data_IF_933688663400
#
_entry.id   IF_933688663400
#
_cell.length_a   1.000
_cell.length_b   1.000
_cell.length_c   1.000
_cell.angle_alpha   90.00
_cell.angle_beta   90.00
_cell.angle_gamma   90.00
#
_symmetry.space_group_name_H-M   'P 1'
#
loop_
_entity.id
_entity.type
_entity.pdbx_description
1 polymer ?
#
# COMPACT_ATOMS: atom_id res chain seq x y z
N UNK A 1 -6.69 -16.64 -2.99
CA UNK A 1 -8.01 -16.91 -3.89
C UNK A 1 -8.77 -15.46 -3.66
N UNK A 2 -9.57 -14.91 -2.82
CA UNK A 2 -10.77 -13.78 -3.03
C UNK A 2 -10.39 -12.74 -3.52
N UNK A 3 -8.92 -12.08 -3.29
CA UNK A 3 -8.80 -11.33 -4.52
C UNK A 3 -8.45 -11.15 -5.94
N UNK A 4 -8.23 -12.22 -6.09
CA UNK A 4 -8.27 -12.47 -7.59
C UNK A 4 -9.28 -12.60 -8.55
N UNK A 5 -10.75 -12.78 -7.83
CA UNK A 5 -11.84 -13.38 -8.32
C UNK A 5 -12.48 -11.92 -8.55
N UNK A 6 -12.32 -11.02 -7.48
CA UNK A 6 -12.29 -9.59 -7.95
C UNK A 6 -11.77 -8.69 -8.14
N UNK A 7 -10.37 -8.74 -8.35
CA UNK A 7 -9.67 -7.70 -8.90
C UNK A 7 -8.50 -7.99 -10.13
N UNK A 8 -8.87 -9.38 -10.07
CA UNK A 8 -7.95 -9.85 -11.34
C UNK A 8 -6.67 -9.95 -11.07
N UNK A 9 -5.70 -10.72 -12.16
CA UNK A 9 -4.57 -11.43 -12.00
C UNK A 9 -3.83 -10.48 -11.31
N UNK A 10 -2.98 -10.81 -10.81
CA UNK A 10 -1.53 -9.44 -9.79
C UNK A 10 -0.42 -9.31 -10.80
N UNK A 11 -0.37 -9.87 -12.31
CA UNK A 11 0.32 -9.56 -13.23
C UNK A 11 -0.40 -9.32 -14.56
N UNK A 12 -0.74 -8.12 -14.60
CA UNK A 12 -1.72 -7.85 -15.83
C UNK A 12 -0.95 -6.84 -16.38
N UNK A 13 -1.90 -6.62 -17.71
CA UNK A 13 -1.61 -5.51 -18.59
C UNK A 13 -3.23 -5.37 -19.17
N UNK A 14 -3.49 -3.98 -18.82
CA UNK A 14 -4.68 -3.20 -19.15
C UNK A 14 -4.62 -2.09 -20.02
N UNK A 15 -5.73 -2.13 -20.89
CA UNK A 15 -5.61 -0.79 -21.60
C UNK A 15 -6.82 0.12 -21.05
N UNK A 16 -6.67 1.25 -20.62
CA UNK A 16 -7.87 2.22 -21.02
C UNK A 16 -7.56 3.11 -21.06
N UNK A 17 -8.66 3.96 -22.17
CA UNK A 17 -8.61 4.90 -22.78
C UNK A 17 -7.45 5.85 -22.95
N UNK A 18 -6.52 4.54 -24.16
CA UNK A 18 -5.17 4.78 -24.31
C UNK A 18 -4.09 4.87 -23.77
N UNK A 19 -4.11 4.79 -21.99
CA UNK A 19 -3.27 4.25 -21.19
C UNK A 19 -3.28 2.97 -21.03
N UNK A 20 -1.85 2.61 -21.05
CA UNK A 20 -1.76 1.23 -20.80
C UNK A 20 -1.12 0.87 -19.49
N UNK A 21 -1.55 0.16 -18.74
CA UNK A 21 -1.73 0.45 -16.95
C UNK A 21 -0.68 -1.48 -17.28
N UNK A 22 0.13 -1.64 -16.53
CA UNK A 22 0.98 -2.59 -16.46
C UNK A 22 0.75 -2.72 -14.47
N UNK A 23 0.19 -3.99 -13.84
CA UNK A 23 -0.20 -4.31 -12.85
C UNK A 23 1.31 -5.35 -12.19
N UNK A 24 2.37 -5.24 -11.57
CA UNK A 24 2.72 -6.09 -10.93
C UNK A 24 2.98 -6.37 -9.49
N UNK A 25 3.35 -7.45 -9.36
CA UNK A 25 3.27 -8.25 -8.25
C UNK A 25 4.65 -8.15 -7.68
N UNK A 26 4.66 -7.44 -6.84
CA UNK A 26 6.32 -7.17 -6.44
C UNK A 26 6.69 -7.63 -4.73
N UNK A 27 5.26 -8.02 -4.49
CA UNK A 27 5.11 -8.67 -2.81
C UNK A 27 5.50 -9.95 -2.37
N UNK A 28 6.49 -10.75 -3.25
CA UNK A 28 7.37 -11.64 -3.49
C UNK A 28 9.07 -11.39 -2.63
N UNK A 29 9.08 -9.91 -3.09
CA UNK A 29 10.55 -9.12 -2.48
C UNK A 29 10.75 -8.76 -1.54
N UNK A 30 9.60 -8.61 -0.72
CA UNK A 30 9.25 -7.83 0.66
C UNK A 30 10.46 -8.65 1.57
N UNK A 31 10.45 -9.85 1.48
CA UNK A 31 11.31 -10.71 2.43
C UNK A 31 12.64 -10.78 2.07
N UNK A 32 13.87 -10.42 2.63
CA UNK A 32 15.17 -10.42 2.55
C UNK A 32 15.70 -11.96 3.16
N UNK A 33 14.71 -12.95 3.73
CA UNK A 33 14.99 -14.29 3.68
C UNK A 33 14.96 -15.06 2.27
N UNK A 34 15.84 -16.43 2.73
CA UNK A 34 16.10 -17.49 1.26
C UNK A 34 13.77 -17.85 1.10
N UNK A 35 13.48 -16.90 0.07
CA UNK A 35 12.43 -17.39 -0.15
C UNK A 35 11.54 -18.86 -0.07
N UNK A 36 10.25 -18.69 0.57
CA UNK A 36 9.55 -20.20 0.41
C UNK A 36 9.16 -20.41 -1.14
N UNK A 37 8.90 -21.53 -0.73
CA UNK A 37 8.27 -22.60 -2.51
C UNK A 37 7.32 -21.48 -3.01
N UNK A 38 6.32 -21.03 -2.45
CA UNK A 38 5.32 -19.79 -3.27
C UNK A 38 6.19 -18.52 -3.35
N UNK A 39 6.95 -17.83 -2.34
CA UNK A 39 7.37 -16.55 -2.72
C UNK A 39 8.48 -16.90 -4.17
N UNK A 40 9.11 -18.03 -4.47
CA UNK A 40 10.01 -18.19 -5.70
C UNK A 40 9.30 -18.70 -6.92
N UNK A 41 7.81 -19.38 -6.60
CA UNK A 41 7.52 -19.58 -7.68
C UNK A 41 6.55 -18.23 -8.51
N UNK A 42 6.08 -17.41 -7.59
CA UNK A 42 5.89 -15.88 -7.85
C UNK A 42 6.95 -15.16 -8.69
N UNK A 43 8.10 -14.88 -7.65
CA UNK A 43 9.22 -14.12 -8.42
C UNK A 43 9.67 -15.01 -9.99
N UNK A 44 9.38 -16.48 -9.64
CA UNK A 44 9.44 -16.83 -11.57
C UNK A 44 8.40 -16.75 -12.51
N UNK A 45 7.16 -16.62 -11.74
CA UNK A 45 6.09 -16.32 -12.54
C UNK A 45 5.77 -14.34 -12.96
N UNK A 46 6.38 -13.64 -12.08
CA UNK A 46 6.56 -12.19 -12.48
C UNK A 46 7.43 -11.66 -13.31
N UNK A 47 9.18 -12.43 -13.45
CA UNK A 47 10.02 -12.78 -14.43
C UNK A 47 9.44 -13.19 -15.57
N UNK A 48 8.79 -14.47 -15.39
CA UNK A 48 8.04 -14.83 -16.89
C UNK A 48 6.98 -13.59 -17.32
N UNK A 49 6.50 -13.10 -16.53
CA UNK A 49 5.45 -11.85 -17.70
C UNK A 49 6.35 -10.52 -17.93
N UNK A 50 7.36 -10.50 -17.05
CA UNK A 50 8.03 -9.63 -17.88
C UNK A 50 8.70 -9.26 -18.79
N UNK A 51 9.09 -10.74 -19.22
CA UNK A 51 10.01 -11.25 -20.38
C UNK A 51 8.52 -10.90 -21.45
N UNK A 52 7.78 -11.44 -21.41
CA UNK A 52 6.25 -11.47 -22.15
C UNK A 52 5.94 -10.10 -22.52
N UNK A 53 5.80 -9.31 -21.65
CA UNK A 53 5.70 -7.94 -22.05
C UNK A 53 6.98 -6.73 -22.37
N UNK A 54 8.25 -6.83 -22.25
CA UNK A 54 9.11 -6.97 -22.77
C UNK A 54 9.26 -6.76 -24.27
N UNK A 55 8.97 -7.88 -24.45
CA UNK A 55 8.58 -8.19 -26.29
C UNK A 55 7.51 -7.78 -27.09
N UNK A 56 6.14 -7.37 -25.92
CA UNK A 56 5.19 -6.56 -26.52
C UNK A 56 5.59 -5.28 -26.72
N UNK A 57 6.68 -4.32 -25.52
CA UNK A 57 7.57 -3.07 -25.32
C UNK A 57 8.03 -3.05 -26.95
N UNK A 58 9.11 -3.86 -27.19
CA UNK A 58 10.20 -3.45 -28.28
C UNK A 58 9.61 -3.96 -29.57
N UNK A 59 7.83 -4.73 -29.73
CA UNK A 59 7.04 -4.58 -30.37
C UNK A 59 6.57 -3.41 -31.29
N UNK A 60 6.70 -2.64 -29.89
CA UNK A 60 5.88 -1.15 -30.43
C UNK A 60 4.16 -1.77 -29.47
N UNK A 61 3.72 -2.43 -29.73
CA UNK A 61 2.69 -2.84 -29.18
C UNK A 61 2.12 -2.32 -27.68
N UNK A 62 2.61 -1.49 -27.03
CA UNK A 62 2.24 -0.89 -26.10
C UNK A 62 1.78 0.45 -26.15
N UNK A 63 0.77 0.80 -26.15
CA UNK A 63 0.11 2.05 -26.13
C UNK A 63 0.40 2.88 -25.27
N UNK A 64 1.55 4.26 -25.50
CA UNK A 64 1.89 4.98 -24.61
C UNK A 64 0.48 6.24 -24.04
N UNK A 65 0.36 6.77 -23.03
CA UNK A 65 1.65 6.39 -21.84
C UNK A 65 1.41 5.02 -21.13
N UNK A 66 2.43 4.13 -20.30
CA UNK A 66 2.87 3.12 -19.93
C UNK A 66 2.95 3.46 -18.37
N UNK A 67 1.69 3.27 -17.32
CA UNK A 67 1.38 3.21 -15.86
C UNK A 67 1.83 2.12 -15.45
N UNK A 68 3.16 1.71 -14.20
CA UNK A 68 2.92 0.96 -13.91
C UNK A 68 2.36 1.02 -12.24
N UNK A 69 1.99 -0.11 -11.98
CA UNK A 69 0.98 -0.18 -10.04
C UNK A 69 2.60 -1.33 -9.77
N UNK A 70 3.02 -1.36 -8.49
CA UNK A 70 3.42 -1.96 -7.86
C UNK A 70 3.09 -1.90 -6.28
N UNK A 71 3.26 -3.01 -5.66
CA UNK A 71 2.82 -2.67 -4.24
C UNK A 71 4.21 -2.54 -3.26
N UNK A 72 5.22 -3.07 -3.83
CA UNK A 72 6.16 -2.60 -3.00
C UNK A 72 7.09 -1.05 -4.07
N UNK A 73 7.51 -0.31 -3.33
CA UNK A 73 8.64 0.91 -4.14
C UNK A 73 9.65 0.19 -4.46
N UNK A 74 10.13 0.56 -5.71
CA UNK A 74 10.98 0.04 -6.80
C UNK A 74 12.43 0.39 -6.00
N UNK A 75 12.22 1.43 -5.47
CA UNK A 75 13.19 1.72 -4.87
C UNK A 75 13.89 0.29 -3.16
N UNK A 76 12.77 -0.10 -2.92
CA UNK A 76 12.84 -0.89 -2.19
C UNK A 76 13.04 -2.27 -2.40
N UNK A 77 13.13 -2.68 -3.81
CA UNK A 77 13.59 -3.54 -4.65
C UNK A 77 15.27 -4.33 -4.87
N UNK A 78 15.57 -5.66 -5.06
CA UNK A 78 16.95 -5.71 -5.12
C UNK A 78 17.06 -4.54 -7.08
N UNK A 79 18.65 -3.91 -6.94
CA UNK A 79 18.31 -3.15 -8.27
C UNK A 79 18.55 -3.95 -9.68
N UNK A 80 18.69 -5.65 -9.91
CA UNK A 80 18.75 -6.23 -10.43
C UNK A 80 17.32 -6.13 -10.98
N UNK A 81 16.23 -6.88 -10.21
CA UNK A 81 14.57 -6.06 -10.72
C UNK A 81 14.21 -5.41 -10.85
N UNK A 82 14.67 -3.89 -10.53
CA UNK A 82 14.20 -2.56 -10.43
C UNK A 82 14.51 -2.10 -11.67
N UNK A 83 16.16 -2.63 -12.65
CA UNK A 83 16.63 -2.21 -13.73
C UNK A 83 15.71 -3.11 -14.82
N UNK A 84 15.15 -4.39 -14.39
CA UNK A 84 14.99 -5.19 -15.47
C UNK A 84 13.29 -4.80 -15.61
N UNK A 85 12.36 -4.46 -14.86
CA UNK A 85 11.41 -3.62 -14.18
C UNK A 85 11.55 -2.60 -15.85
N UNK A 86 12.14 -1.68 -15.37
CA UNK A 86 12.57 -0.43 -15.85
C UNK A 86 13.08 -0.51 -16.94
N UNK A 87 13.82 -1.14 -17.46
CA UNK A 87 14.28 -1.03 -19.26
C UNK A 87 12.87 -2.14 -19.91
N UNK A 88 12.41 -3.13 -19.12
CA UNK A 88 11.39 -3.84 -20.32
C UNK A 88 10.19 -3.39 -20.46
N UNK A 89 9.35 -1.90 -19.80
CA UNK A 89 8.90 -1.67 -19.57
C UNK A 89 8.76 -0.05 -19.66
N UNK A 90 9.57 0.69 -19.54
CA UNK A 90 10.00 2.16 -19.76
C UNK A 90 8.68 2.72 -19.77
N UNK A 91 8.62 2.52 -18.19
CA UNK A 91 7.24 3.40 -17.99
C UNK A 91 7.28 4.75 -17.82
N UNK A 92 6.05 5.72 -18.08
CA UNK A 92 6.28 7.34 -17.80
C UNK A 92 5.75 7.42 -16.47
N UNK A 93 5.00 6.77 -15.95
CA UNK A 93 4.86 7.06 -14.47
C UNK A 93 4.46 5.35 -13.42
N UNK A 94 5.31 5.81 -12.26
CA UNK A 94 5.04 4.16 -11.57
C UNK A 94 3.99 4.73 -10.25
N UNK A 95 3.36 3.36 -9.67
CA UNK A 95 2.83 3.81 -8.61
C UNK A 95 2.50 3.14 -7.29
N UNK A 96 3.29 3.13 -6.53
CA UNK A 96 3.64 2.06 -5.13
C UNK A 96 2.96 2.45 -3.86
N UNK A 97 2.61 0.86 -2.91
CA UNK A 97 2.27 1.67 -1.75
C UNK A 97 3.64 1.15 -0.55
N UNK A 98 3.07 0.57 -0.09
CA UNK A 98 4.05 -0.54 1.13
C UNK A 98 4.22 0.15 1.98
N UNK A 99 4.92 1.20 2.01
CA UNK A 99 5.37 2.18 3.26
C UNK A 99 4.74 2.58 4.38
N UNK A 100 3.49 3.07 3.50
CA UNK A 100 2.20 3.94 4.61
C UNK A 100 2.47 5.01 4.30
N UNK A 101 3.53 5.62 3.81
CA UNK A 101 3.81 7.35 3.64
C UNK A 101 3.97 7.68 2.31
N UNK A 102 3.46 9.07 2.06
CA UNK A 102 3.43 9.76 1.28
C UNK A 102 5.45 9.59 0.40
N UNK A 103 5.93 9.06 -0.68
CA UNK A 103 7.08 9.52 -1.11
C UNK A 103 6.96 9.52 -2.55
N UNK A 104 7.98 10.23 -3.28
CA UNK A 104 8.65 10.52 -4.87
C UNK A 104 10.13 10.43 -4.74
N UNK A 105 10.61 9.36 -6.19
CA UNK A 105 11.72 9.06 -6.50
C UNK A 105 11.54 9.38 -7.85
N UNK A 106 12.74 9.54 -8.12
CA UNK A 106 13.31 9.76 -9.59
C UNK A 106 14.02 8.40 -10.02
N UNK A 107 13.76 7.86 -11.00
CA UNK A 107 14.33 6.57 -11.30
C UNK A 107 15.23 7.12 -12.77
N UNK A 108 16.69 6.87 -13.07
CA UNK A 108 16.99 7.08 -14.50
C UNK A 108 17.42 5.50 -15.00
N UNK A 109 16.85 5.52 -16.13
CA UNK A 109 17.42 4.07 -16.30
C UNK A 109 17.63 3.95 -18.17
N UNK A 110 18.19 2.89 -18.69
CA UNK A 110 18.71 2.95 -20.53
C UNK A 110 17.31 2.07 -20.37
N UNK A 111 16.79 2.52 -21.73
CA UNK A 111 15.32 1.32 -22.43
C UNK A 111 16.13 0.42 -23.28
N UNK A 112 15.05 -0.23 -23.41
CA UNK A 112 16.00 -1.55 -24.63
C UNK A 112 16.23 -0.90 -26.19
N UNK A 113 16.00 0.39 -26.29
CA UNK A 113 15.93 1.18 -27.39
C UNK A 113 17.67 1.83 -27.33
N UNK A 114 18.56 1.70 -26.25
CA UNK A 114 19.30 2.86 -25.48
C UNK A 114 19.63 3.96 -25.68
N UNK A 115 17.53 3.92 -24.96
CA UNK A 115 17.39 5.65 -24.78
C UNK A 115 17.04 5.81 -23.37
N UNK A 116 17.59 6.69 -22.91
CA UNK A 116 18.16 6.97 -21.33
C UNK A 116 16.34 7.98 -21.68
N UNK A 117 15.98 7.23 -19.97
CA UNK A 117 14.60 7.69 -19.72
C UNK A 117 14.92 8.42 -17.88
N UNK A 118 13.78 9.29 -17.85
CA UNK A 118 13.65 9.84 -16.56
C UNK A 118 12.36 9.05 -16.51
N UNK A 119 11.94 7.97 -15.17
CA UNK A 119 10.69 7.60 -14.59
C UNK A 119 10.47 7.71 -13.09
N UNK A 120 9.10 9.09 -13.23
CA UNK A 120 8.63 9.31 -11.70
C UNK A 120 7.89 8.35 -11.00
N UNK A 121 8.58 7.68 -9.66
CA UNK A 121 7.83 6.95 -9.11
C UNK A 121 7.20 8.31 -7.71
N UNK A 122 5.64 7.32 -7.49
CA UNK A 122 4.75 8.01 -6.59
C UNK A 122 4.75 6.70 -5.33
N UNK A 123 4.60 7.18 -4.35
CA UNK A 123 4.33 6.38 -3.23
C UNK A 123 2.77 6.91 -2.85
N UNK A 124 2.37 5.88 -2.53
CA UNK A 124 0.91 6.51 -2.68
C UNK A 124 0.58 6.26 -0.97
N UNK A 125 0.19 7.08 -0.17
CA UNK A 125 0.05 6.23 1.62
C UNK A 125 -1.25 5.67 1.87
N UNK A 126 -1.31 5.37 2.60
CA UNK A 126 -1.90 4.45 3.30
C UNK A 126 -3.59 5.54 3.85
N UNK A 127 -4.53 4.91 3.14
CA UNK A 127 -6.12 4.84 3.47
C UNK A 127 -6.29 4.14 5.00
N UNK A 128 -5.70 3.52 5.70
CA UNK A 128 -6.29 3.06 6.63
C UNK A 128 -5.53 3.20 7.79
N UNK A 129 -6.13 3.75 9.06
CA UNK A 129 -5.43 4.31 10.01
C UNK A 129 -4.86 3.32 11.12
N UNK A 130 -5.23 1.77 11.05
CA UNK A 130 -4.91 1.01 11.60
C UNK A 130 -3.59 0.26 11.13
N UNK A 131 -2.43 0.81 10.80
CA UNK A 131 -1.25 1.26 10.33
C UNK A 131 -0.49 1.96 11.21
N UNK A 132 -0.67 2.69 12.07
CA UNK A 132 -0.34 3.51 12.81
C UNK A 132 0.25 5.01 12.34
N UNK A 133 -0.32 4.91 11.23
CA UNK A 133 -0.21 6.80 10.32
C UNK A 133 -0.95 7.68 10.54
N UNK A 134 -0.82 8.04 10.77
CA UNK A 134 -1.45 9.58 11.10
C UNK A 134 -2.17 10.61 10.20
N UNK A 135 -1.25 10.64 8.83
CA UNK A 135 -1.72 11.19 7.95
C UNK A 135 -2.05 10.05 6.74
N UNK A 136 -3.47 10.59 6.55
CA UNK A 136 -3.93 9.22 5.39
C UNK A 136 -4.27 9.80 4.63
N UNK A 137 -4.17 9.50 3.04
CA UNK A 137 -4.76 9.81 1.94
C UNK A 137 -5.61 8.72 1.05
N UNK A 138 -6.19 9.37 0.33
CA UNK A 138 -6.35 7.96 -1.03
C UNK A 138 -5.23 9.27 -2.06
N UNK A 139 -4.89 8.59 -3.33
CA UNK A 139 -4.07 8.94 -4.43
C UNK A 139 -4.77 8.81 -5.20
N UNK A 140 -5.08 10.20 -5.92
CA UNK A 140 -5.97 10.45 -7.08
C UNK A 140 -4.97 10.63 -8.71
N UNK A 141 -5.51 9.91 -9.71
CA UNK A 141 -4.95 10.06 -10.73
C UNK A 141 -5.81 10.65 -11.85
N UNK A 142 -5.66 11.76 -12.75
CA UNK A 142 -6.27 12.31 -13.82
C UNK A 142 -5.22 12.19 -14.88
N UNK A 143 -5.67 11.79 -15.87
CA UNK A 143 -5.36 11.75 -17.52
C UNK A 143 -6.39 12.66 -18.10
N UNK A 144 -5.85 13.76 -18.54
CA UNK A 144 -6.00 14.38 -19.35
C UNK A 144 -6.80 14.20 -21.01
N UNK A 145 -7.19 14.53 -21.64
CA UNK A 145 -7.37 13.96 -22.83
C UNK A 145 -6.00 14.02 -23.95
N UNK A 146 -4.84 14.79 -23.97
CA UNK A 146 -3.76 15.21 -24.26
C UNK A 146 -2.66 13.91 -23.99
N UNK A 147 -3.00 13.25 -22.83
CA UNK A 147 -2.29 11.94 -22.16
C UNK A 147 -1.59 12.40 -20.86
N UNK A 148 -1.41 13.50 -20.59
CA UNK A 148 -0.91 14.10 -19.25
C UNK A 148 -1.49 13.60 -18.61
N UNK A 149 -0.55 12.66 -17.67
CA UNK A 149 -1.47 12.10 -16.42
C UNK A 149 -0.87 13.63 -14.90
N UNK A 150 -2.02 13.61 -14.12
CA UNK A 150 -1.47 14.59 -12.90
C UNK A 150 -2.04 13.59 -11.92
N UNK A 151 -0.90 13.92 -10.44
CA UNK A 151 -1.19 12.94 -9.76
C UNK A 151 -1.46 13.90 -7.96
N UNK A 152 -2.23 13.51 -7.51
CA UNK A 152 -2.90 14.43 -5.73
C UNK A 152 -3.26 13.22 -4.95
N UNK A 153 -2.77 13.27 -4.13
CA UNK A 153 -3.26 12.67 -2.07
C UNK A 153 -4.33 13.52 -2.18
N UNK A 154 -5.49 13.02 -2.19
CA UNK A 154 -6.73 13.05 -1.16
C UNK A 154 -6.58 13.11 0.00
N UNK A 155 -6.45 14.15 1.04
CA UNK A 155 -5.89 14.15 2.30
C UNK A 155 -6.71 13.80 3.59
N UNK A 156 -7.02 12.14 3.93
CA UNK A 156 -8.26 12.05 5.01
C UNK A 156 -8.21 12.71 6.35
N UNK A 157 -9.08 12.83 7.11
CA UNK A 157 -9.15 13.63 8.58
C UNK A 157 -8.61 12.65 8.99
N UNK A 158 -7.69 13.59 9.78
CA UNK A 158 -7.10 12.45 11.37
C UNK A 158 -8.29 11.63 12.63
N UNK A 159 -7.63 10.54 12.28
CA UNK A 159 -8.84 9.69 13.25
C UNK A 159 -8.45 9.40 14.71
N UNK A 160 -6.85 9.84 15.13
CA UNK A 160 -6.54 9.50 16.18
C UNK A 160 -6.76 10.51 17.09
N UNK A 161 -7.23 11.75 16.80
CA UNK A 161 -8.08 12.37 18.24
C UNK A 161 -9.38 11.94 18.95
N UNK A 162 -10.31 11.68 17.62
CA UNK A 162 -11.65 10.99 17.92
C UNK A 162 -11.05 9.20 18.47
N UNK A 163 -10.02 8.65 18.15
CA UNK A 163 -10.24 7.30 19.06
C UNK A 163 -9.51 7.54 20.62
N UNK A 164 -8.36 8.37 20.69
CA UNK A 164 -8.36 8.76 22.37
C UNK A 164 -9.35 9.71 22.94
N UNK A 165 -10.68 10.10 22.28
CA UNK A 165 -11.87 10.48 22.60
C UNK A 165 -12.67 9.37 23.08
N UNK A 166 -12.73 8.34 22.29
CA UNK A 166 -13.81 7.33 22.70
C UNK A 166 -13.03 6.58 23.94
N UNK A 167 -11.49 5.92 23.55
CA UNK A 167 -10.85 5.48 25.17
C UNK A 167 -11.17 6.19 26.58
N UNK A 168 -11.05 7.43 26.47
CA UNK A 168 -11.28 8.67 27.83
C UNK A 168 -12.90 8.49 27.81
N UNK A 169 -13.54 8.45 26.96
CA UNK A 169 -15.38 8.13 26.87
C UNK A 169 -15.71 6.33 27.68
N UNK A 170 -14.59 5.69 26.74
CA UNK A 170 -14.67 4.01 27.71
C UNK A 170 -13.94 4.20 29.47
N UNK A 171 -13.16 4.94 29.37
CA UNK A 171 -12.62 5.28 30.70
C UNK A 171 -13.79 5.74 31.73
N UNK A 172 -14.34 6.71 31.40
CA UNK A 172 -15.43 7.27 32.12
C UNK A 172 -16.69 6.26 32.86
N UNK A 173 -17.29 5.54 31.74
CA UNK A 173 -18.21 4.86 31.43
C UNK A 173 -17.82 3.42 32.20
N UNK A 174 -16.38 2.74 32.50
CA UNK A 174 -15.86 1.92 33.20
C UNK A 174 -16.26 2.34 34.74
N UNK A 175 -15.37 3.45 35.16
CA UNK A 175 -15.14 3.72 36.46
C UNK A 175 -16.60 3.92 36.91
N UNK A 176 -17.65 4.20 35.90
CA UNK A 176 -19.27 4.95 36.73
C UNK A 176 -19.41 2.90 36.47
N UNK A 177 -19.46 2.22 35.99
CA UNK A 177 -19.78 0.87 36.18
C UNK A 177 -19.31 0.10 37.18
N UNK A 178 -17.85 0.42 37.32
CA UNK A 178 -17.34 -0.36 38.69
C UNK A 178 -18.05 0.18 40.16
N UNK A 179 -18.26 2.18 39.90
CA UNK A 179 -18.83 2.59 41.09
C UNK A 179 -20.09 1.80 41.41
N UNK A 180 -20.93 1.60 40.35
CA UNK A 180 -22.07 1.06 41.10
C UNK A 180 -22.41 -0.65 40.99
N UNK A 181 -21.41 -1.03 40.97
CA UNK A 181 -21.43 -2.60 40.65
C UNK A 181 -21.28 -2.83 42.36
N UNK A 182 -22.10 -3.86 42.51
CA UNK A 182 -22.74 -3.81 44.25
C UNK A 182 -21.66 -4.53 44.98
N UNK A 183 -20.50 -5.07 44.56
CA UNK A 183 -18.94 -5.41 45.12
C UNK A 183 -18.60 -4.43 46.29
N UNK A 184 -18.57 -3.20 45.56
CA UNK A 184 -18.04 -1.79 46.32
C UNK A 184 -19.05 -1.70 47.39
N UNK A 185 -20.52 -1.62 47.20
CA UNK A 185 -21.20 -1.74 48.56
C UNK A 185 -21.32 -2.92 49.19
N UNK A 186 -21.16 -4.01 48.58
CA UNK A 186 -21.22 -5.06 50.06
C UNK A 186 -19.60 -5.47 50.66
N UNK A 187 -18.35 -4.23 49.88
CA UNK A 187 -17.36 -4.24 50.57
C UNK A 187 -17.34 -3.47 52.08
N UNK A 188 -18.20 -2.28 51.48
CA UNK A 188 -18.42 -0.89 52.68
C UNK A 188 -19.17 -1.37 53.86
N UNK A 189 -20.27 -2.12 53.08
CA UNK A 189 -20.96 -3.05 54.40
C UNK A 189 -20.44 -4.00 55.27
N UNK A 190 -19.17 -4.51 54.83
CA UNK A 190 -18.97 -5.87 55.70
C UNK A 190 -17.13 -5.08 56.36
N UNK A 191 -17.05 -3.94 56.32
CA UNK A 191 -16.24 -3.48 56.88
C UNK A 191 -16.61 -2.11 57.80
N UNK A 192 -18.30 -2.09 57.91
CA UNK A 192 -18.81 -1.29 59.14
C UNK A 192 -18.69 -2.63 59.79
N UNK A 193 -19.35 -3.72 59.30
CA UNK A 193 -19.71 -4.33 60.84
C UNK A 193 -18.46 -4.80 61.52
N UNK A 194 -17.27 -4.69 61.37
CA UNK A 194 -15.84 -5.02 61.67
C UNK A 194 -15.75 -4.00 62.94
N UNK A 195 -16.64 -3.16 62.70
CA UNK A 195 -15.87 -1.69 63.84
C UNK A 195 -16.94 -1.43 64.82
N UNK A 196 -17.95 -2.32 64.38
CA UNK A 196 -19.34 -2.61 66.00
C UNK A 196 -19.11 -3.59 66.72
N UNK A 197 -18.28 -4.04 66.45
CA UNK A 197 -17.84 -5.31 67.34
C UNK A 197 -16.42 -5.33 68.17
N UNK A 198 -16.61 -3.81 68.75
CA UNK A 198 -15.52 -3.73 69.96
C UNK A 198 -15.93 -2.93 70.90
#
# INVERSE_FOLDING_TARGET
RRYIAEFGPLNEVLTFRGVTIVKLNTISYIHRRPANQEEAKIREETTSFLSSVSESTARGLLRRPVLVYSHVPLSDLPTAVTSSILSSLSPDYIFSGHTHHTSSSSHSYTTVDGRERLGTEWVVPTCSYRMGESHMGTGAIFIDRHGNLGYKVLWLPPRYPFLMLYFLFSIAVLILLLHHLPLFKCLKTLSRLRHGFR
#
